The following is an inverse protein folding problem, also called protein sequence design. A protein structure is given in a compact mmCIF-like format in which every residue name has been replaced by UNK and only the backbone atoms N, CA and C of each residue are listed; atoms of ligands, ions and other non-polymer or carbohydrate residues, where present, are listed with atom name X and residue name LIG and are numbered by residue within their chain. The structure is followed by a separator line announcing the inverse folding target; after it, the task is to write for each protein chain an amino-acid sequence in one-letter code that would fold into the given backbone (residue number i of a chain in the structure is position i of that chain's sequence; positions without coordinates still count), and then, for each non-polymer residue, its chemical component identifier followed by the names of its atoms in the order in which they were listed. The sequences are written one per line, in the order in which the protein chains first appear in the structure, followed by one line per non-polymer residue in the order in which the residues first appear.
data_IF_253225075726
#
_entry.id   IF_253225075726
#
_cell.length_a   1.000
_cell.length_b   1.000
_cell.length_c   1.000
_cell.angle_alpha   90.00
_cell.angle_beta   90.00
_cell.angle_gamma   90.00
#
_symmetry.space_group_name_H-M   'P 1'
#
loop_
_entity.id
_entity.type
_entity.pdbx_description
1 polymer ?
#
# COMPACT_ATOMS: atom_id res chain seq x y z
N UNK A 1 -0.75 -23.86 13.08
CA UNK A 1 -0.36 -23.25 14.38
C UNK A 1 0.32 -21.79 14.85
N UNK A 2 0.61 -21.46 13.32
CA UNK A 2 1.28 -19.85 13.30
C UNK A 2 0.37 -19.02 12.83
N UNK A 3 -0.99 -19.40 12.44
CA UNK A 3 -2.26 -18.09 11.59
C UNK A 3 -2.96 -17.77 12.71
N UNK A 4 -2.97 -18.84 14.01
CA UNK A 4 -3.76 -18.73 15.13
C UNK A 4 -3.30 -17.63 16.45
N UNK A 5 -1.69 -17.74 16.37
CA UNK A 5 -1.26 -16.76 17.50
C UNK A 5 -1.10 -15.68 16.95
N UNK A 6 -0.95 -15.44 15.30
CA UNK A 6 -1.24 -14.12 15.28
C UNK A 6 -2.22 -12.96 15.28
N UNK A 7 -3.15 -13.54 16.01
CA UNK A 7 -4.38 -12.77 16.13
C UNK A 7 -4.58 -12.86 17.57
N UNK A 8 -4.07 -13.26 18.48
CA UNK A 8 -3.86 -13.61 19.69
C UNK A 8 -2.80 -12.26 20.47
N UNK A 9 -3.77 -11.35 21.17
CA UNK A 9 -3.09 -10.42 22.31
C UNK A 9 -2.78 -8.98 21.02
N UNK A 10 -3.01 -8.96 20.14
CA UNK A 10 -3.07 -7.70 19.09
C UNK A 10 -3.62 -6.63 19.47
N UNK A 11 -2.94 -5.19 19.64
CA UNK A 11 -3.52 -3.84 19.23
C UNK A 11 -4.47 -4.06 17.98
N UNK A 12 -5.30 -3.24 18.15
CA UNK A 12 -6.03 -3.23 16.61
C UNK A 12 -5.53 -2.87 15.77
N UNK A 13 -4.48 -2.20 15.66
CA UNK A 13 -3.92 -1.23 14.95
C UNK A 13 -2.98 -2.73 14.05
N UNK A 14 -2.47 -3.04 14.92
CA UNK A 14 -1.54 -4.53 14.60
C UNK A 14 -2.54 -5.24 13.67
N UNK A 15 -4.40 -5.69 14.27
CA UNK A 15 -5.06 -6.45 13.05
C UNK A 15 -5.38 -6.05 11.75
N UNK A 16 -5.59 -4.62 11.53
CA UNK A 16 -5.62 -4.13 10.59
C UNK A 16 -4.42 -4.10 9.42
N UNK A 17 -3.72 -3.75 9.88
CA UNK A 17 -2.42 -4.68 9.07
C UNK A 17 -2.79 -6.17 8.92
N UNK A 18 -2.35 -7.25 9.96
CA UNK A 18 -2.65 -8.27 9.45
C UNK A 18 -3.67 -8.63 8.27
N UNK A 19 -4.84 -7.83 8.76
CA UNK A 19 -5.70 -7.76 7.26
C UNK A 19 -5.71 -7.33 6.29
N UNK A 20 -4.87 -6.62 6.26
CA UNK A 20 -4.36 -5.66 4.94
C UNK A 20 -3.52 -6.39 4.23
N UNK A 21 -2.47 -7.37 4.82
CA UNK A 21 -1.42 -8.15 4.56
C UNK A 21 -1.86 -8.98 3.99
N UNK A 22 -3.27 -9.76 4.06
CA UNK A 22 -3.78 -11.19 3.87
C UNK A 22 -4.57 -10.89 2.98
N UNK A 23 -5.35 -8.97 2.41
CA UNK A 23 -5.68 -8.83 1.18
C UNK A 23 -4.99 -8.28 0.28
N UNK A 24 -3.59 -7.93 0.39
CA UNK A 24 -2.68 -8.12 -0.40
C UNK A 24 -2.15 -9.19 -0.92
N UNK A 25 -2.34 -10.56 -0.60
CA UNK A 25 -1.90 -11.96 -1.00
C UNK A 25 -3.04 -11.97 -1.63
N UNK A 26 -4.35 -11.64 -1.58
CA UNK A 26 -5.27 -12.45 -2.33
C UNK A 26 -5.14 -11.39 -3.91
N UNK A 27 -5.00 -9.93 -3.80
CA UNK A 27 -4.62 -8.80 -4.71
C UNK A 27 -3.56 -9.34 -5.55
N UNK A 28 -2.71 -9.95 -5.14
CA UNK A 28 -1.34 -10.39 -5.87
C UNK A 28 -1.55 -12.06 -6.74
N UNK A 29 -2.79 -12.57 -6.04
CA UNK A 29 -3.19 -13.75 -6.96
C UNK A 29 -4.12 -13.68 -8.04
N UNK A 30 -4.38 -12.32 -8.04
CA UNK A 30 -5.92 -12.13 -8.87
C UNK A 30 -4.31 -11.59 -10.14
N UNK A 31 -3.25 -10.72 -9.86
CA UNK A 31 -2.02 -9.98 -10.23
C UNK A 31 -1.26 -11.00 -11.02
N UNK A 32 -0.65 -11.25 -10.25
CA UNK A 32 0.37 -12.24 -10.83
C UNK A 32 0.48 -13.99 -10.71
N UNK A 33 -0.48 -14.71 -10.58
CA UNK A 33 -0.71 -16.04 -10.64
C UNK A 33 -1.89 -16.02 -11.38
N UNK A 34 -3.10 -15.48 -11.34
CA UNK A 34 -4.11 -15.74 -12.37
C UNK A 34 -3.96 -15.05 -14.04
N UNK A 35 -3.21 -14.01 -14.04
CA UNK A 35 -2.84 -12.87 -14.74
C UNK A 35 -4.65 -12.54 -15.24
N UNK A 36 -5.28 -12.31 -14.50
CA UNK A 36 -6.80 -12.25 -14.88
C UNK A 36 -7.41 -11.15 -13.70
N UNK A 37 -8.38 -10.80 -14.37
CA UNK A 37 -9.38 -9.73 -13.19
C UNK A 37 -8.49 -8.77 -12.98
N UNK A 38 -7.77 -8.17 -13.38
CA UNK A 38 -6.66 -6.55 -13.07
C UNK A 38 -7.57 -5.78 -12.27
N UNK A 39 -8.71 -5.47 -12.41
CA UNK A 39 -9.68 -4.99 -11.89
C UNK A 39 -9.76 -5.07 -10.85
N UNK A 40 -10.30 -6.09 -10.15
CA UNK A 40 -10.41 -6.75 -9.09
C UNK A 40 -9.18 -6.78 -7.81
N UNK A 41 -7.49 -6.71 -8.29
CA UNK A 41 -6.65 -6.87 -8.13
C UNK A 41 -6.44 -5.26 -7.25
N UNK A 42 -6.93 -4.79 -8.27
CA UNK A 42 -6.55 -3.21 -7.89
C UNK A 42 -7.58 -2.65 -7.05
N UNK A 43 -8.49 -3.12 -7.02
CA UNK A 43 -9.87 -2.75 -5.87
C UNK A 43 -9.48 -3.58 -4.58
N UNK A 44 -8.59 -4.82 -4.54
CA UNK A 44 -8.18 -4.99 -3.10
C UNK A 44 -7.45 -4.24 -2.58
N UNK A 45 -6.08 -3.93 -3.54
CA UNK A 45 -5.20 -2.92 -2.77
C UNK A 45 -6.15 -1.25 -2.88
N UNK A 46 -7.24 -1.10 -2.66
CA UNK A 46 -8.06 0.05 -2.69
C UNK A 46 -8.50 -0.17 -0.92
N UNK A 47 -8.79 -1.72 -0.63
CA UNK A 47 -9.66 -2.05 0.65
C UNK A 47 -8.04 -1.81 1.40
N UNK A 48 -6.80 -2.27 0.49
CA UNK A 48 -5.74 -2.58 2.11
C UNK A 48 -5.22 -1.00 2.18
N UNK A 49 -5.10 0.14 1.40
CA UNK A 49 -5.24 1.30 1.68
C UNK A 49 -6.33 1.93 2.49
N UNK A 50 -7.66 1.56 2.73
CA UNK A 50 -8.64 1.88 3.91
C UNK A 50 -8.24 1.16 5.09
N UNK A 51 -7.53 0.01 4.96
CA UNK A 51 -6.90 -0.55 6.52
C UNK A 51 -6.00 0.64 6.85
N UNK A 52 -4.90 0.81 5.88
CA UNK A 52 -3.72 1.57 6.64
C UNK A 52 -4.28 3.18 6.99
N UNK A 53 -5.63 3.87 6.33
CA UNK A 53 -5.69 4.84 6.80
C UNK A 53 -6.60 4.64 8.18
N UNK A 54 -7.49 3.66 8.44
CA UNK A 54 -7.84 3.28 9.75
C UNK A 54 -6.99 2.99 11.04
N UNK A 55 -5.76 2.53 10.67
CA UNK A 55 -4.72 2.43 11.57
C UNK A 55 -3.57 3.53 11.48
N UNK A 56 -3.53 4.48 10.81
CA UNK A 56 -2.72 5.53 10.60
C UNK A 56 -3.59 7.10 11.06
N UNK A 57 -5.54 6.42 11.34
CA UNK A 57 -5.89 7.78 12.11
C UNK A 57 -7.11 7.45 13.25
N UNK A 58 -6.78 6.40 13.83
CA UNK A 58 -7.73 5.68 14.77
C UNK A 58 -8.07 6.90 15.03
N UNK A 59 -8.40 8.16 15.59
CA UNK A 59 -9.14 9.04 16.20
C UNK A 59 -10.07 9.70 15.57
N UNK A 60 -10.01 9.67 14.37
CA UNK A 60 -10.93 10.93 13.32
C UNK A 60 -10.59 9.89 12.29
N UNK A 61 -11.23 8.57 11.88
CA UNK A 61 -11.13 7.56 10.82
C UNK A 61 -11.99 8.23 9.63
N UNK A 62 -13.25 8.90 10.18
CA UNK A 62 -13.67 9.22 9.01
C UNK A 62 -13.38 10.62 8.25
N UNK A 63 -12.46 11.28 9.34
CA UNK A 63 -12.11 13.04 8.57
C UNK A 63 -10.90 12.23 7.75
N UNK A 64 -10.29 11.21 8.14
CA UNK A 64 -8.86 10.54 6.80
C UNK A 64 -9.28 9.74 6.07
N UNK A 65 -10.44 9.27 6.00
CA UNK A 65 -10.82 8.67 4.75
C UNK A 65 -11.32 10.04 3.56
N UNK A 66 -12.01 10.76 4.00
CA UNK A 66 -12.30 11.74 3.14
C UNK A 66 -11.37 12.71 2.47
N UNK A 67 -10.51 13.16 3.23
CA UNK A 67 -9.02 13.91 3.01
C UNK A 67 -8.74 13.18 2.00
N UNK A 68 -8.72 11.67 1.81
CA UNK A 68 -7.75 10.61 0.86
C UNK A 68 -9.00 10.21 -0.39
N UNK A 69 -10.01 10.28 0.14
CA UNK A 69 -11.11 9.36 -0.76
C UNK A 69 -11.18 10.97 -1.77
N UNK A 70 -11.19 12.09 -1.42
CA UNK A 70 -11.93 13.07 -2.71
C UNK A 70 -10.90 13.28 -3.29
N UNK A 71 -9.37 13.81 -3.30
CA UNK A 71 -8.65 14.06 -4.42
C UNK A 71 -8.21 12.29 -5.50
N UNK A 72 -8.13 11.40 -4.57
CA UNK A 72 -8.39 10.13 -5.36
C UNK A 72 -9.52 9.94 -6.44
N UNK A 73 -10.97 10.35 -6.02
CA UNK A 73 -12.08 11.01 -7.03
C UNK A 73 -11.68 11.19 -8.21
N UNK A 74 -10.82 12.57 -8.05
CA UNK A 74 -10.99 13.32 -8.71
C UNK A 74 -9.62 12.29 -9.90
N UNK A 75 -8.71 11.87 -8.81
CA UNK A 75 -7.93 11.83 -9.94
C UNK A 75 -8.09 10.25 -10.76
N UNK A 76 -9.06 9.52 -10.32
CA UNK A 76 -9.87 8.50 -11.29
C UNK A 76 -10.97 9.65 -12.10
N UNK A 77 -11.57 10.55 -11.63
CA UNK A 77 -12.36 11.19 -12.95
C UNK A 77 -11.21 11.78 -13.99
N UNK A 78 -10.36 12.13 -13.34
CA UNK A 78 -9.13 12.76 -14.44
C UNK A 78 -8.41 11.65 -15.72
N UNK A 79 -8.25 10.49 -14.77
CA UNK A 79 -8.01 9.35 -15.14
C UNK A 79 -8.92 8.88 -16.29
N UNK A 80 -10.22 8.39 -16.10
CA UNK A 80 -11.16 7.73 -16.97
C UNK A 80 -10.89 8.99 -18.38
N UNK A 81 -10.11 9.99 -18.28
CA UNK A 81 -10.27 10.30 -19.99
C UNK A 81 -9.41 9.41 -20.49
N UNK A 82 -8.27 8.89 -20.75
CA UNK A 82 -7.53 8.06 -20.82
C UNK A 82 -8.20 6.62 -20.63
N UNK A 83 -9.27 6.24 -20.63
CA UNK A 83 -9.73 4.98 -20.66
C UNK A 83 -10.28 4.45 -18.55
N UNK A 84 -11.54 3.68 -18.94
CA UNK A 84 -11.89 2.93 -17.80
C UNK A 84 -10.45 2.44 -16.92
N UNK A 85 -9.55 1.34 -17.65
CA UNK A 85 -8.95 0.97 -17.19
C UNK A 85 -7.46 1.89 -16.33
N UNK A 86 -7.76 3.49 -16.42
CA UNK A 86 -6.74 3.59 -15.72
C UNK A 86 -7.31 4.66 -14.60
N UNK A 87 -8.66 4.65 -14.49
CA UNK A 87 -9.58 5.52 -13.58
C UNK A 87 -9.31 4.93 -12.12
N UNK A 88 -9.40 3.23 -12.09
CA UNK A 88 -9.09 2.54 -10.87
C UNK A 88 -7.39 2.94 -10.42
N UNK A 89 -6.38 2.19 -10.79
CA UNK A 89 -5.07 2.62 -10.87
C UNK A 89 -5.12 4.45 -10.38
N UNK A 90 -5.59 5.26 -10.83
CA UNK A 90 -5.57 6.77 -10.40
C UNK A 90 -5.70 7.15 -8.93
N UNK A 91 -7.24 6.44 -8.97
CA UNK A 91 -7.89 6.57 -7.41
C UNK A 91 -6.57 5.90 -6.43
N UNK A 92 -6.28 4.61 -6.47
CA UNK A 92 -5.45 4.08 -5.75
C UNK A 92 -4.09 4.36 -5.04
N UNK A 93 -3.28 5.28 -6.43
CA UNK A 93 -2.33 5.64 -6.11
C UNK A 93 -2.32 6.77 -5.40
N UNK A 94 -3.19 7.86 -5.77
CA UNK A 94 -3.53 8.67 -4.73
C UNK A 94 -3.85 8.90 -3.89
N UNK A 95 -4.71 7.66 -3.24
CA UNK A 95 -5.05 7.06 -1.78
C UNK A 95 -3.80 6.74 -1.39
N UNK A 96 -2.85 5.89 -2.08
CA UNK A 96 -1.68 5.56 -1.06
C UNK A 96 -0.51 6.79 -1.20
N UNK A 97 -0.90 7.73 -1.81
CA UNK A 97 0.40 8.77 -1.39
C UNK A 97 -0.07 9.28 -0.02
N UNK A 98 -1.40 9.61 -0.15
CA UNK A 98 -1.66 10.23 1.34
C UNK A 98 -1.62 9.25 2.33
N UNK A 99 -1.99 8.05 2.49
CA UNK A 99 -1.37 7.08 3.65
C UNK A 99 0.20 6.97 3.53
N UNK A 100 1.23 7.15 2.41
CA UNK A 100 2.81 7.57 2.61
C UNK A 100 2.81 8.81 3.60
N UNK A 101 2.20 9.76 3.04
CA UNK A 101 2.52 11.19 3.56
C UNK A 101 2.43 11.11 5.07
N UNK A 102 0.51 10.46 5.20
CA UNK A 102 0.73 10.57 6.76
C UNK A 102 1.49 9.21 7.67
N UNK A 103 2.32 8.34 7.16
CA UNK A 103 2.68 7.45 8.11
C UNK A 103 3.95 8.20 8.10
N UNK A 104 4.53 8.65 7.07
CA UNK A 104 5.80 9.44 7.52
C UNK A 104 5.39 11.13 8.48
N UNK A 105 4.42 11.28 8.52
CA UNK A 105 4.69 12.40 9.30
C UNK A 105 4.19 11.74 10.71
N UNK A 106 3.54 10.55 10.71
CA UNK A 106 3.55 10.26 11.98
C UNK A 106 4.82 9.39 12.67
N UNK A 107 5.84 9.08 11.65
CA UNK A 107 7.37 8.50 12.14
C UNK A 107 7.94 9.71 12.88
N UNK A 108 8.16 10.63 12.40
CA UNK A 108 8.03 12.24 12.28
C UNK A 108 8.18 12.62 13.52
N UNK A 109 6.66 12.83 14.08
CA UNK A 109 6.35 12.76 15.32
C UNK A 109 6.59 12.03 16.20
N UNK A 110 6.45 10.79 16.12
CA UNK A 110 6.61 9.77 17.73
C UNK A 110 7.65 9.18 17.77
N UNK A 111 8.81 9.29 16.63
CA UNK A 111 10.50 8.85 16.79
C UNK A 111 10.36 7.13 16.81
N UNK A 112 9.02 6.83 17.49
CA UNK A 112 8.98 5.12 17.26
C UNK A 112 9.30 4.48 15.78
N UNK A 113 10.23 3.52 16.87
CA UNK A 113 10.76 2.45 15.86
C UNK A 113 9.94 1.73 15.00
N UNK A 114 9.00 1.25 15.50
CA UNK A 114 7.49 0.68 14.78
C UNK A 114 6.67 1.84 13.55
N UNK A 115 6.63 2.90 14.11
CA UNK A 115 6.39 3.81 12.91
C UNK A 115 6.79 4.17 12.20
N UNK A 116 8.64 4.02 12.08
CA UNK A 116 9.55 4.23 10.96
C UNK A 116 9.67 2.76 10.54
N UNK A 117 9.21 1.71 10.45
CA UNK A 117 9.56 0.45 10.06
C UNK A 117 7.90 0.65 8.74
N UNK A 118 6.86 1.18 9.90
CA UNK A 118 5.64 0.99 8.91
C UNK A 118 5.80 2.28 7.57
N UNK A 119 6.47 3.41 8.03
CA UNK A 119 6.62 4.38 7.11
C UNK A 119 7.55 3.98 5.56
N UNK A 120 8.65 3.39 6.14
CA UNK A 120 9.66 2.17 5.22
C UNK A 120 9.02 1.57 4.65
N UNK A 121 8.45 0.57 4.78
CA UNK A 121 7.73 -0.50 4.32
C UNK A 121 6.66 0.08 3.30
N UNK A 122 6.01 1.19 3.74
CA UNK A 122 4.99 1.74 2.61
C UNK A 122 5.70 2.78 1.74
N UNK A 123 6.53 3.15 1.58
CA UNK A 123 7.70 3.81 0.62
C UNK A 123 8.27 3.23 -0.22
N UNK A 124 8.72 1.45 0.34
CA UNK A 124 9.04 0.59 -0.46
C UNK A 124 7.63 0.18 -1.66
N UNK A 125 7.05 0.00 -0.86
CA UNK A 125 5.78 -0.82 -1.39
C UNK A 125 5.24 0.01 -2.40
N UNK A 126 5.31 1.72 -2.49
CA UNK A 126 4.66 2.65 -3.18
C UNK A 126 6.06 2.47 -4.58
N UNK A 127 7.05 2.76 -3.96
CA UNK A 127 7.89 2.44 -5.23
C UNK A 127 7.57 1.24 -6.15
N UNK A 128 7.13 0.03 -5.68
CA UNK A 128 7.08 -1.24 -6.08
C UNK A 128 5.96 -0.70 -7.16
N UNK A 129 4.94 0.07 -6.73
CA UNK A 129 3.75 0.15 -7.45
C UNK A 129 4.10 1.18 -8.61
N UNK A 130 4.44 2.27 -8.02
CA UNK A 130 5.43 2.88 -9.01
C UNK A 130 5.99 2.39 -10.43
N UNK A 131 6.81 1.33 -10.07
CA UNK A 131 7.72 0.20 -11.04
C UNK A 131 6.56 -0.75 -11.50
N UNK A 132 5.69 -1.12 -11.11
CA UNK A 132 4.06 -1.57 -11.76
C UNK A 132 3.59 -0.73 -12.90
N UNK A 133 3.30 0.47 -12.06
CA UNK A 133 2.87 1.41 -13.47
C UNK A 133 3.93 1.97 -14.66
N UNK A 134 5.07 2.19 -14.14
CA UNK A 134 5.75 2.27 -15.70
C UNK A 134 5.63 1.00 -16.47
N UNK A 135 6.30 0.11 -16.02
CA UNK A 135 6.05 -1.25 -16.42
C UNK A 135 4.72 -1.68 -17.89
N UNK A 136 3.54 -1.33 -16.85
CA UNK A 136 2.40 -1.47 -17.40
C UNK A 136 1.76 -0.15 -18.35
N UNK A 137 2.77 1.05 -18.47
CA UNK A 137 2.08 1.72 -19.54
C UNK A 137 2.39 1.77 -21.10
N UNK A 138 1.80 2.45 -21.90
CA UNK A 138 2.38 2.51 -23.30
C UNK A 138 4.16 2.82 -23.39
N UNK A 139 4.56 1.94 -24.11
CA UNK A 139 6.29 2.09 -24.19
C UNK A 139 6.62 3.40 -24.78
N UNK A 140 5.61 3.91 -25.78
CA UNK A 140 5.68 4.59 -27.02
C UNK A 140 6.70 5.65 -26.31
N UNK A 141 7.73 6.15 -26.64
CA UNK A 141 8.36 7.46 -26.28
C UNK A 141 9.10 6.87 -25.02
N UNK A 142 9.28 5.57 -24.55
CA UNK A 142 10.41 4.59 -22.92
C UNK A 142 11.28 4.79 -23.66
N UNK A 143 12.49 5.45 -23.14
CA UNK A 143 14.21 4.29 -23.02
C UNK A 143 13.92 2.91 -22.99
N UNK A 144 14.39 2.58 -23.89
CA UNK A 144 14.38 0.46 -23.78
C UNK A 144 14.41 -0.38 -22.69
N UNK A 145 14.99 0.25 -21.91
CA UNK A 145 15.74 -0.32 -20.49
C UNK A 145 14.85 0.26 -19.76
N UNK A 146 13.97 0.98 -19.82
CA UNK A 146 13.24 1.40 -18.39
C UNK A 146 12.10 0.13 -18.07
N UNK A 147 11.31 -0.51 -19.20
CA UNK A 147 10.44 -1.76 -18.48
C UNK A 147 10.93 -2.63 -18.39
N UNK A 148 12.43 -2.92 -18.52
CA UNK A 148 13.46 -4.46 -18.09
C UNK A 148 13.47 -4.01 -16.41
N UNK A 149 13.84 -2.19 -16.34
CA UNK A 149 14.72 -2.18 -15.12
C UNK A 149 13.34 -2.17 -14.16
N UNK A 150 12.13 -1.71 -14.53
CA UNK A 150 11.07 -1.37 -13.93
C UNK A 150 10.43 -3.17 -13.09
N UNK A 151 10.39 -3.83 -13.87
CA UNK A 151 10.19 -5.18 -13.90
C UNK A 151 10.95 -6.22 -12.44
N UNK A 152 12.49 -5.83 -12.36
CA UNK A 152 13.41 -6.23 -11.44
C UNK A 152 12.96 -5.64 -10.62
N UNK A 153 13.44 -4.22 -10.30
CA UNK A 153 13.09 -3.36 -9.57
C UNK A 153 12.01 -3.71 -8.30
N UNK A 154 10.98 -3.57 -9.64
CA UNK A 154 9.17 -4.08 -8.18
C UNK A 154 9.64 -4.87 -7.35
N UNK A 155 10.63 -6.33 -7.37
CA UNK A 155 10.56 -7.42 -6.30
C UNK A 155 11.31 -6.94 -5.53
N UNK A 156 12.49 -5.91 -5.75
CA UNK A 156 13.83 -5.58 -5.29
C UNK A 156 12.82 -4.71 -3.94
N UNK A 157 12.08 -3.83 -4.02
CA UNK A 157 11.00 -3.20 -3.32
C UNK A 157 9.75 -3.77 -2.62
N UNK A 158 9.32 -4.73 -3.49
CA UNK A 158 7.94 -5.39 -3.16
C UNK A 158 8.51 -6.20 -1.69
N UNK A 159 9.49 -7.06 -1.88
CA UNK A 159 9.92 -7.77 -0.48
C UNK A 159 10.35 -7.26 0.48
N UNK A 160 11.09 -6.22 0.47
CA UNK A 160 11.38 -5.56 1.75
C UNK A 160 10.32 -4.32 2.27
N UNK A 161 9.84 -4.18 1.53
CA UNK A 161 8.51 -3.43 1.96
C UNK A 161 7.50 -4.05 2.90
N UNK A 162 6.91 -5.13 2.60
CA UNK A 162 6.35 -6.19 2.86
C UNK A 162 6.83 -6.45 4.36
N UNK A 163 8.03 -7.01 4.36
CA UNK A 163 8.80 -7.35 5.92
C UNK A 163 8.54 -6.53 6.71
N UNK A 164 8.66 -5.18 6.11
CA UNK A 164 8.94 -4.14 7.13
C UNK A 164 7.87 -3.95 8.03
N UNK A 165 6.51 -3.87 6.96
CA UNK A 165 4.85 -3.63 7.19
C UNK A 165 4.48 -4.34 8.47
N UNK A 166 5.27 -6.10 8.01
CA UNK A 166 4.95 -6.88 9.30
C UNK A 166 5.80 -6.58 10.25
N UNK A 167 6.51 -6.69 10.31
CA UNK A 167 7.41 -5.95 11.26
C UNK A 167 7.14 -4.98 12.30
N UNK A 168 6.35 -4.05 11.80
CA UNK A 168 5.65 -3.32 12.75
C UNK A 168 4.83 -3.39 13.15
N UNK A 169 4.32 -4.60 13.27
CA UNK A 169 3.03 -4.72 14.26
C UNK A 169 3.73 -5.95 15.27
N UNK A 170 5.02 -6.26 15.35
CA UNK A 170 5.76 -7.15 16.61
C UNK A 170 6.05 -5.62 17.68
N UNK A 171 5.93 -6.19 18.82
CA UNK A 171 6.27 -5.12 19.89
C UNK A 171 7.94 -5.20 19.88
N UNK A 172 8.54 -4.55 19.73
CA UNK A 172 9.89 -5.28 20.32
C UNK A 172 10.08 -4.68 21.98
N UNK A 173 11.00 -5.59 22.47
CA UNK A 173 11.01 -5.69 24.07
C UNK A 173 11.78 -4.09 24.32
N UNK A 174 11.55 -3.29 24.68
CA UNK A 174 12.16 -1.70 25.06
C UNK A 174 11.53 -0.81 24.71
N UNK A 175 10.06 -0.56 23.77
CA UNK A 175 9.18 0.28 23.54
C UNK A 175 8.23 0.71 24.50
N UNK A 176 8.00 -0.10 26.34
CA UNK A 176 7.16 -0.39 27.14
C UNK A 176 7.26 0.75 28.38
N UNK A 177 8.75 1.34 28.50
CA UNK A 177 9.11 2.00 29.25
C UNK A 177 8.63 3.71 28.66
#
# INVERSE_FOLDING_TARGET
VAVGGMFAGKRREDRLVTAALWLTVCADVFLLVLDRYYGVGVLLFCVVQFFYTLRLSPEKPVRALLIRAIPAAAAAAIGSRWGAMTALPAYYIVWFAGNLLAAWRGATKRKKGRSCLFALGLLLFFCCDLCVGLHNLPQAGMPGWLPGFAQNAMWAFYLPGQIMILSSTHVWKGEEE
#
